data_IF_454695347083
#
_entry.id   IF_454695347083
#
_cell.length_a   1.000
_cell.length_b   1.000
_cell.length_c   1.000
_cell.angle_alpha   90.00
_cell.angle_beta   90.00
_cell.angle_gamma   90.00
#
_symmetry.space_group_name_H-M   'P 1'
#
loop_
_entity.id
_entity.type
_entity.pdbx_description
1 polymer ?
#
# COMPACT_ATOMS: atom_id res chain seq x y z
N UNK A 1 31.24 12.14 -26.30
CA UNK A 1 29.77 12.70 -26.20
C UNK A 1 29.26 12.63 -25.23
N UNK A 2 29.27 12.65 -23.96
CA UNK A 2 28.35 12.00 -23.00
C UNK A 2 27.08 12.36 -22.73
N UNK A 3 26.08 11.57 -22.60
CA UNK A 3 24.50 12.32 -23.01
C UNK A 3 24.22 12.86 -21.59
N UNK A 4 24.96 12.47 -20.25
CA UNK A 4 25.20 13.38 -19.08
C UNK A 4 25.29 15.16 -19.42
N UNK A 5 26.10 15.74 -20.20
CA UNK A 5 26.48 16.78 -20.23
C UNK A 5 25.15 17.01 -21.16
N UNK A 6 24.70 16.45 -22.07
CA UNK A 6 23.23 17.27 -22.62
C UNK A 6 22.58 17.90 -21.96
N UNK A 7 22.18 16.62 -21.14
CA UNK A 7 20.35 17.25 -20.11
C UNK A 7 21.16 17.88 -18.72
N UNK A 8 22.45 18.51 -18.31
CA UNK A 8 22.68 19.64 -17.55
C UNK A 8 22.42 20.95 -18.02
N UNK A 9 22.72 21.33 -19.53
CA UNK A 9 22.55 21.98 -20.05
C UNK A 9 21.08 22.90 -20.83
N UNK A 10 20.16 21.91 -20.55
CA UNK A 10 18.83 22.20 -20.91
C UNK A 10 18.52 22.63 -19.46
N UNK A 11 18.70 22.81 -18.36
CA UNK A 11 17.71 23.31 -17.58
C UNK A 11 18.72 25.02 -16.91
N UNK A 12 19.62 25.36 -17.55
CA UNK A 12 20.33 26.78 -17.28
C UNK A 12 19.85 27.80 -18.69
N UNK A 13 18.85 27.24 -19.39
CA UNK A 13 18.05 28.50 -20.40
C UNK A 13 17.03 28.78 -20.07
N UNK A 14 16.23 29.15 -18.89
CA UNK A 14 14.88 29.36 -18.91
C UNK A 14 14.86 30.32 -17.48
N UNK A 15 15.42 31.88 -17.84
CA UNK A 15 15.23 32.72 -16.64
C UNK A 15 14.07 33.33 -16.44
N UNK A 16 13.52 33.78 -15.89
CA UNK A 16 12.39 35.01 -15.65
C UNK A 16 12.94 35.29 -14.17
N UNK A 17 13.62 36.21 -13.91
CA UNK A 17 13.70 37.40 -13.30
C UNK A 17 13.07 37.45 -11.80
N UNK A 18 13.80 37.01 -10.49
CA UNK A 18 13.84 38.46 -9.14
C UNK A 18 12.55 38.67 -8.53
N UNK A 19 13.00 38.12 -7.18
CA UNK A 19 12.83 38.62 -6.01
C UNK A 19 13.42 37.80 -4.89
N UNK A 20 14.52 38.44 -4.55
CA UNK A 20 15.14 37.69 -3.28
C UNK A 20 13.86 37.89 -2.01
N UNK A 21 13.53 37.53 -1.52
CA UNK A 21 12.97 36.97 0.31
C UNK A 21 13.30 35.39 0.45
N UNK A 22 13.90 35.52 1.77
CA UNK A 22 14.58 34.30 2.68
C UNK A 22 13.13 33.53 2.87
N UNK A 23 13.04 32.56 2.47
CA UNK A 23 11.76 31.43 3.20
C UNK A 23 12.54 30.20 3.62
N UNK A 24 13.28 30.90 4.49
CA UNK A 24 13.43 28.97 5.07
C UNK A 24 11.69 28.61 5.39
N UNK A 25 11.36 27.68 5.68
CA UNK A 25 10.34 26.81 6.16
C UNK A 25 9.03 26.85 5.39
N UNK A 26 8.26 25.63 5.28
CA UNK A 26 7.10 26.04 4.72
C UNK A 26 6.63 25.42 3.18
N UNK A 27 7.57 24.47 2.86
CA UNK A 27 7.33 23.43 1.88
C UNK A 27 6.74 21.74 2.04
N UNK A 28 7.08 21.64 3.21
CA UNK A 28 7.15 20.39 4.04
C UNK A 28 5.44 19.46 4.55
N UNK A 29 4.47 20.73 4.73
CA UNK A 29 3.36 20.52 5.52
C UNK A 29 2.26 19.49 4.52
N UNK A 30 1.87 19.77 3.91
CA UNK A 30 0.95 19.75 2.45
C UNK A 30 1.75 18.17 1.90
N UNK A 31 2.95 17.93 1.43
CA UNK A 31 4.05 17.44 0.65
C UNK A 31 3.76 15.56 2.16
N UNK A 32 3.95 15.91 3.19
CA UNK A 32 3.72 14.95 4.03
C UNK A 32 2.26 14.51 4.53
N UNK A 33 1.43 15.06 4.14
CA UNK A 33 -0.65 14.61 4.50
C UNK A 33 -0.53 14.05 3.15
N UNK A 34 -0.14 14.58 1.61
CA UNK A 34 -0.46 13.46 0.63
C UNK A 34 0.26 12.45 0.37
N UNK A 35 1.26 12.56 1.44
CA UNK A 35 1.85 11.01 1.03
C UNK A 35 1.25 9.92 2.48
N UNK A 36 0.34 10.32 3.42
CA UNK A 36 0.20 9.98 4.61
C UNK A 36 -1.15 9.70 4.25
N UNK A 37 -2.08 10.30 3.55
CA UNK A 37 -3.36 10.09 3.29
C UNK A 37 -3.27 8.70 2.07
N UNK A 38 -1.99 8.72 1.15
CA UNK A 38 -2.01 7.89 0.24
C UNK A 38 -1.77 6.75 0.89
N UNK A 39 -0.68 6.45 1.31
CA UNK A 39 -0.18 5.22 2.45
C UNK A 39 -2.05 4.34 3.49
N UNK A 40 -2.00 5.54 3.82
CA UNK A 40 -3.42 5.11 4.61
C UNK A 40 -4.38 4.76 3.89
N UNK A 41 -4.91 4.97 2.02
CA UNK A 41 -5.75 4.68 0.74
C UNK A 41 -4.79 3.32 0.47
N UNK A 42 -3.84 2.90 0.30
CA UNK A 42 -3.38 1.87 -0.07
C UNK A 42 -3.21 0.66 0.82
N UNK A 43 -2.92 1.09 2.29
CA UNK A 43 -3.65 0.01 3.78
C UNK A 43 -4.92 -0.30 3.04
N UNK A 44 -6.08 0.26 3.29
CA UNK A 44 -7.62 0.55 3.06
C UNK A 44 -7.80 -0.74 1.62
N UNK A 45 -6.93 -0.32 0.75
CA UNK A 45 -7.26 -1.25 -0.08
C UNK A 45 -7.02 -2.28 -0.64
N UNK A 46 -5.49 -2.49 0.10
CA UNK A 46 -5.18 -3.64 0.11
C UNK A 46 -6.13 -4.90 0.92
N UNK A 47 -6.58 -4.03 2.00
CA UNK A 47 -7.63 -4.82 3.12
C UNK A 47 -8.65 -5.62 2.04
N UNK A 48 -9.33 -4.41 1.51
CA UNK A 48 -10.20 -4.94 0.60
C UNK A 48 -10.37 -5.89 -0.23
N UNK A 49 -9.05 -6.22 -0.89
CA UNK A 49 -8.75 -7.16 -1.53
C UNK A 49 -8.40 -8.31 -0.80
N UNK A 50 -7.87 -7.99 -0.13
CA UNK A 50 -7.59 -9.47 0.97
C UNK A 50 -8.91 -10.07 1.55
N UNK A 51 -9.96 -9.35 2.29
CA UNK A 51 -11.28 -9.59 2.47
C UNK A 51 -11.90 -10.65 1.79
N UNK A 52 -11.69 -9.95 0.14
CA UNK A 52 -11.95 -10.68 -0.73
C UNK A 52 -11.66 -11.87 -0.89
N UNK A 53 -10.74 -12.62 -1.22
CA UNK A 53 -9.94 -13.42 -1.07
C UNK A 53 -10.04 -14.68 0.06
N UNK A 54 -10.06 -13.97 1.39
CA UNK A 54 -10.77 -14.82 2.65
C UNK A 54 -12.09 -14.84 2.05
N UNK A 55 -12.92 -14.03 2.03
CA UNK A 55 -14.70 -14.73 1.62
C UNK A 55 -14.96 -15.71 0.21
N UNK A 56 -13.78 -15.77 -0.77
CA UNK A 56 -13.53 -16.73 -1.58
C UNK A 56 -13.36 -17.67 -1.15
N UNK A 57 -12.21 -17.89 -0.59
CA UNK A 57 -11.61 -19.12 0.15
C UNK A 57 -12.72 -19.70 0.61
N UNK A 58 -13.22 -19.12 1.74
CA UNK A 58 -14.44 -19.70 2.47
C UNK A 58 -15.55 -19.95 2.14
N UNK A 59 -15.88 -19.15 0.57
CA UNK A 59 -17.23 -19.72 -0.45
C UNK A 59 -16.48 -21.05 -0.49
N UNK A 60 -15.23 -21.30 -1.33
CA UNK A 60 -14.76 -22.35 -2.13
C UNK A 60 -14.78 -23.61 -1.14
N UNK A 61 -15.08 -23.52 0.40
CA UNK A 61 -14.67 -24.18 1.37
C UNK A 61 -16.00 -25.29 1.69
N UNK A 62 -17.15 -24.20 1.11
CA UNK A 62 -18.58 -24.88 1.09
C UNK A 62 -18.76 -25.66 -0.18
N UNK A 63 -19.02 -27.14 0.54
CA UNK A 63 -19.03 -27.94 -0.94
C UNK A 63 -20.30 -27.70 -1.92
N UNK A 64 -20.41 -27.35 -2.96
CA UNK A 64 -21.75 -27.52 -3.76
C UNK A 64 -22.39 -29.06 -3.63
N UNK A 65 -23.29 -29.32 -3.19
CA UNK A 65 -24.10 -30.53 -3.60
C UNK A 65 -24.37 -30.45 -4.87
N UNK A 66 -24.33 -32.12 -5.50
CA UNK A 66 -24.81 -32.35 -6.54
C UNK A 66 -26.11 -31.64 -7.38
N UNK A 67 -26.69 -31.41 -6.01
CA UNK A 67 -28.62 -31.26 -5.82
C UNK A 67 -28.64 -29.93 -6.16
N UNK A 68 -27.74 -28.95 -6.18
CA UNK A 68 -27.68 -27.61 -5.41
C UNK A 68 -28.34 -26.71 -7.11
N UNK A 69 -29.78 -26.21 -6.71
CA UNK A 69 -30.53 -25.92 -7.74
C UNK A 69 -30.18 -24.29 -7.78
N UNK A 70 -30.73 -23.69 -9.00
CA UNK A 70 -30.25 -22.56 -9.44
C UNK A 70 -31.03 -21.51 -8.21
N UNK A 71 -31.72 -22.19 -7.43
CA UNK A 71 -32.31 -21.15 -6.20
C UNK A 71 -30.94 -20.99 -5.36
N UNK A 72 -30.17 -22.48 -4.90
CA UNK A 72 -29.75 -22.25 -3.75
C UNK A 72 -28.15 -21.82 -4.24
N UNK A 73 -27.66 -21.27 -5.38
CA UNK A 73 -26.68 -20.59 -5.84
C UNK A 73 -27.11 -19.15 -5.25
N UNK A 74 -28.54 -18.61 -5.69
CA UNK A 74 -28.66 -17.58 -5.41
C UNK A 74 -28.50 -16.89 -4.24
N UNK A 75 -29.27 -17.80 -3.05
CA UNK A 75 -28.89 -17.60 -1.76
C UNK A 75 -27.71 -17.68 -1.08
N UNK A 76 -26.80 -18.30 -1.26
CA UNK A 76 -25.17 -18.72 -1.40
C UNK A 76 -24.37 -17.16 -2.01
N UNK A 77 -25.26 -16.77 -3.20
CA UNK A 77 -24.76 -15.50 -3.34
C UNK A 77 -24.78 -14.38 -2.69
N UNK A 78 -26.24 -14.14 -2.21
CA UNK A 78 -26.91 -13.18 -1.39
C UNK A 78 -26.06 -13.21 0.16
N UNK A 79 -25.62 -14.79 0.63
CA UNK A 79 -25.01 -14.87 1.94
C UNK A 79 -24.08 -14.00 1.79
N UNK A 80 -23.26 -14.59 0.80
CA UNK A 80 -21.77 -13.68 1.08
C UNK A 80 -21.92 -12.21 0.33
N UNK A 81 -22.88 -11.69 -0.38
CA UNK A 81 -22.95 -10.20 -0.21
C UNK A 81 -23.38 -9.43 0.61
N UNK A 82 -23.98 -10.36 1.62
CA UNK A 82 -24.88 -9.36 2.63
C UNK A 82 -23.33 -9.30 4.29
N UNK A 83 -22.66 -10.65 3.83
CA UNK A 83 -20.87 -10.85 4.92
C UNK A 83 -20.36 -9.76 4.52
N UNK A 84 -20.31 -9.89 3.24
CA UNK A 84 -19.07 -8.59 2.44
C UNK A 84 -19.81 -6.86 3.01
N UNK A 85 -20.79 -6.84 2.79
CA UNK A 85 -21.60 -5.48 3.07
C UNK A 85 -21.20 -5.55 4.64
N UNK A 86 -21.32 -6.33 5.56
CA UNK A 86 -21.26 -6.66 7.22
C UNK A 86 -19.69 -6.08 7.89
N UNK A 87 -18.91 -6.70 7.13
CA UNK A 87 -17.54 -6.39 7.16
C UNK A 87 -16.97 -4.93 6.46
N UNK A 88 -17.78 -4.42 5.71
CA UNK A 88 -17.63 -2.86 5.41
C UNK A 88 -18.01 -1.97 6.04
N UNK A 89 -19.26 -2.82 6.53
CA UNK A 89 -20.30 -1.34 7.29
C UNK A 89 -19.33 -1.17 8.91
N UNK A 90 -18.67 -2.42 9.17
CA UNK A 90 -17.66 -2.52 10.52
C UNK A 90 -16.28 -1.67 10.29
N UNK A 91 -16.05 -0.94 8.86
CA UNK A 91 -14.88 -0.39 8.68
C UNK A 91 -13.66 -1.53 8.53
N UNK A 92 -14.09 -2.51 8.14
CA UNK A 92 -13.00 -3.66 7.81
C UNK A 92 -12.71 -5.31 8.62
N UNK A 93 -11.73 -5.05 8.59
CA UNK A 93 -11.28 -6.29 9.54
C UNK A 93 -10.13 -5.19 10.34
N UNK A 94 -10.15 -4.36 10.14
CA UNK A 94 -9.19 -3.14 10.74
C UNK A 94 -7.64 -3.83 10.53
N UNK A 95 -6.89 -5.03 9.74
CA UNK A 95 -5.65 -4.89 9.42
C UNK A 95 -5.23 -3.39 8.19
N UNK A 96 -5.85 -3.12 7.91
CA UNK A 96 -5.32 -1.50 7.35
C UNK A 96 -4.44 -0.93 8.04
N UNK A 97 -4.89 -1.12 9.34
CA UNK A 97 -4.12 -0.08 10.52
C UNK A 97 -2.62 -0.70 10.71
N UNK A 98 -2.27 -2.31 10.89
CA UNK A 98 -1.14 -2.36 11.04
C UNK A 98 -0.29 -2.78 9.57
N UNK A 99 -1.13 -2.72 8.31
CA UNK A 99 -0.29 -2.36 7.18
C UNK A 99 0.13 -0.78 7.16
N UNK A 100 -0.91 0.25 7.36
CA UNK A 100 -0.12 1.26 7.36
C UNK A 100 0.91 1.78 7.99
N UNK A 101 0.70 0.93 9.54
CA UNK A 101 1.81 1.33 10.43
C UNK A 101 3.13 0.94 9.55
N UNK A 102 3.50 -0.67 9.14
CA UNK A 102 4.21 -1.04 8.40
C UNK A 102 5.37 -0.20 6.84
N UNK A 103 3.82 0.12 6.70
CA UNK A 103 4.28 1.62 5.67
C UNK A 103 4.91 2.64 6.16
N UNK A 104 4.82 2.93 7.31
CA UNK A 104 5.50 4.15 7.91
C UNK A 104 6.71 3.82 7.88
N UNK A 105 7.46 5.44 8.99
CA UNK A 105 9.16 5.02 9.19
C UNK A 105 9.30 4.20 9.85
N UNK A 106 8.88 3.78 10.90
CA UNK A 106 9.31 2.83 11.80
C UNK A 106 8.87 1.52 10.72
N UNK A 107 7.80 1.30 10.38
CA UNK A 107 8.79 -0.20 9.28
C UNK A 107 9.80 -0.25 8.47
N UNK A 108 10.06 0.82 7.80
CA UNK A 108 10.95 1.07 6.68
C UNK A 108 12.20 0.86 7.88
N UNK A 109 12.23 1.67 9.04
CA UNK A 109 13.42 1.27 10.01
C UNK A 109 13.91 -0.46 10.29
N UNK A 110 12.61 -1.10 10.83
CA UNK A 110 12.60 -2.28 10.98
C UNK A 110 13.52 -3.25 9.75
N UNK A 111 12.81 -2.74 8.41
CA UNK A 111 12.78 -3.30 7.54
C UNK A 111 14.70 -3.00 7.08
N UNK A 112 15.22 -2.49 7.31
CA UNK A 112 16.51 -1.82 6.76
C UNK A 112 17.34 -2.22 7.64
N UNK A 113 16.71 -2.73 9.31
CA UNK A 113 17.86 -3.15 9.82
C UNK A 113 18.06 -4.59 9.58
N UNK A 114 16.77 -5.21 9.37
CA UNK A 114 16.94 -6.49 9.03
C UNK A 114 18.06 -6.56 7.75
N UNK A 115 17.54 -6.04 6.47
CA UNK A 115 18.48 -6.24 5.38
C UNK A 115 20.04 -6.04 5.76
N UNK A 116 20.51 -4.99 6.38
CA UNK A 116 22.23 -4.45 6.49
C UNK A 116 22.69 -5.97 7.83
N UNK A 117 21.54 -6.57 8.55
CA UNK A 117 21.92 -7.64 9.24
C UNK A 117 22.16 -9.04 8.58
N UNK A 118 21.45 -8.76 7.51
CA UNK A 118 21.14 -10.22 6.72
C UNK A 118 22.23 -10.47 6.10
N UNK A 119 22.99 -9.00 5.00
CA UNK A 119 24.18 -8.34 4.29
C UNK A 119 25.48 -8.79 5.24
N UNK A 120 25.59 -8.94 6.47
CA UNK A 120 26.42 -8.68 7.17
C UNK A 120 26.90 -10.59 7.64
N UNK A 121 25.92 -11.08 8.21
CA UNK A 121 25.64 -12.53 8.33
C UNK A 121 26.39 -13.30 7.00
N UNK A 122 25.98 -13.01 5.90
CA UNK A 122 26.44 -13.67 4.70
C UNK A 122 27.97 -13.55 4.34
N UNK A 123 28.16 -12.08 4.55
CA UNK A 123 29.98 -11.71 4.28
C UNK A 123 30.45 -12.52 5.87
N UNK A 124 29.94 -12.65 7.02
CA UNK A 124 30.75 -13.50 8.13
C UNK A 124 30.91 -15.35 7.75
N UNK A 125 29.75 -15.44 6.53
CA UNK A 125 30.19 -16.72 6.58
C UNK A 125 30.90 -17.07 5.11
N UNK A 126 31.63 -16.54 4.23
CA UNK A 126 32.35 -16.32 3.24
C UNK A 126 33.83 -16.34 3.59
N UNK A 127 33.99 -16.09 4.79
CA UNK A 127 35.72 -16.36 5.56
C UNK A 127 35.68 -17.51 6.14
#
# INVERSE_FOLDING_TARGET
>A
MDITELLLNQAVAGGHTGKSAEAGGLRNGADIDFADEKRKKVATDFESVFIHEILKQMEETIPDSDTADQSSKQVKSMYWSHMAQAIADEGGLGFWKEIYEAMGPAGQEAAGQQHNQAVRQILDKSV
#
